data_IF_874613150664
#
_entry.id   IF_874613150664
#
_cell.length_a   1.000
_cell.length_b   1.000
_cell.length_c   1.000
_cell.angle_alpha   90.00
_cell.angle_beta   90.00
_cell.angle_gamma   90.00
#
_symmetry.space_group_name_H-M   'P 1'
#
loop_
_entity.id
_entity.type
_entity.pdbx_description
1 polymer ?
#
# COMPACT_ATOMS: atom_id res chain seq x y z
N UNK A 1 -12.25 11.20 12.88
CA UNK A 1 -12.46 10.95 11.47
C UNK A 1 -13.65 10.49 10.64
N UNK A 2 -14.14 10.57 9.60
CA UNK A 2 -15.05 9.84 9.25
C UNK A 2 -14.77 9.07 8.71
N UNK A 3 -15.61 7.76 9.26
CA UNK A 3 -15.27 6.40 9.02
C UNK A 3 -15.00 5.97 7.46
N UNK A 4 -16.05 6.69 6.93
CA UNK A 4 -16.39 6.56 4.94
C UNK A 4 -14.79 6.93 4.36
N UNK A 5 -14.15 7.98 5.17
CA UNK A 5 -12.91 8.18 4.80
C UNK A 5 -11.56 7.38 5.00
N UNK A 6 -11.77 7.13 5.94
CA UNK A 6 -10.44 5.66 6.57
C UNK A 6 -10.98 4.61 5.65
N UNK A 7 -12.26 3.99 5.41
CA UNK A 7 -12.38 2.92 4.36
C UNK A 7 -12.02 3.39 3.07
N UNK A 8 -12.53 4.81 2.81
CA UNK A 8 -11.81 4.73 1.08
C UNK A 8 -10.20 5.25 1.01
N UNK A 9 -9.39 5.21 1.89
CA UNK A 9 -8.04 5.42 1.94
C UNK A 9 -7.65 3.81 1.98
N UNK A 10 -8.28 2.83 3.04
CA UNK A 10 -7.34 1.45 2.57
C UNK A 10 -7.45 0.80 2.02
N UNK A 11 -9.07 1.12 1.60
CA UNK A 11 -9.32 0.20 -0.43
C UNK A 11 -7.56 0.48 -1.38
N UNK A 12 -7.82 1.87 -1.31
CA UNK A 12 -6.62 2.63 -2.31
C UNK A 12 -5.43 2.34 -2.05
N UNK A 13 -4.92 2.26 -0.41
CA UNK A 13 -4.13 1.91 0.13
C UNK A 13 -3.33 -0.03 -0.35
N UNK A 14 -4.63 -0.94 -0.17
CA UNK A 14 -4.68 -2.12 -0.45
C UNK A 14 -4.37 -2.49 -1.88
N UNK A 15 -5.23 -1.91 -2.29
CA UNK A 15 -5.12 -1.93 -4.13
C UNK A 15 -3.57 -1.16 -4.53
N UNK A 16 -3.16 -0.07 -4.35
CA UNK A 16 -1.39 0.24 -4.87
C UNK A 16 -0.47 -1.25 -4.45
N UNK A 17 -0.81 -1.61 -3.34
CA UNK A 17 0.27 -2.20 -2.61
C UNK A 17 -0.22 -3.62 -3.46
N UNK A 18 -0.99 -3.98 -3.22
CA UNK A 18 -1.49 -5.29 -4.01
C UNK A 18 -1.01 -4.90 -5.97
N UNK A 19 -1.40 -4.29 -6.23
CA UNK A 19 -0.53 -3.83 -7.98
C UNK A 19 0.66 -4.19 -7.88
N UNK A 20 1.25 -3.16 -6.76
CA UNK A 20 2.91 -2.60 -7.24
C UNK A 20 3.43 -3.99 -6.47
N UNK A 21 3.30 -5.18 -5.40
CA UNK A 21 3.87 -6.42 -5.43
C UNK A 21 3.43 -7.00 -6.59
N UNK A 22 2.47 -7.24 -7.23
CA UNK A 22 2.15 -7.53 -8.06
C UNK A 22 3.16 -7.48 -9.36
N UNK A 23 3.27 -6.06 -9.77
CA UNK A 23 4.54 -5.43 -10.83
C UNK A 23 5.62 -5.99 -10.54
N UNK A 24 6.09 -6.00 -9.05
CA UNK A 24 7.67 -6.11 -8.45
C UNK A 24 7.77 -7.86 -9.31
N UNK A 25 6.79 -8.51 -8.79
CA UNK A 25 7.30 -9.85 -9.61
C UNK A 25 7.56 -10.41 -10.92
N UNK A 26 7.07 -9.45 -11.97
CA UNK A 26 7.13 -9.50 -13.38
C UNK A 26 7.71 -9.42 -13.89
N UNK A 27 8.36 -7.72 -13.46
CA UNK A 27 9.19 -6.92 -13.65
C UNK A 27 10.52 -6.81 -13.71
N UNK A 28 12.20 -7.09 -14.98
CA UNK A 28 12.83 -7.44 -14.97
C UNK A 28 13.52 -6.87 -14.00
N UNK A 29 14.43 -7.32 -13.38
CA UNK A 29 15.04 -6.58 -11.58
C UNK A 29 15.92 -6.07 -12.03
N UNK A 30 16.47 -5.54 -13.44
CA UNK A 30 17.86 -4.33 -13.73
C UNK A 30 16.79 -2.98 -14.30
N UNK A 31 15.92 -3.23 -14.66
CA UNK A 31 14.71 -2.08 -14.78
C UNK A 31 14.15 -1.22 -13.42
N UNK A 32 14.72 0.20 -13.97
CA UNK A 32 13.61 1.41 -13.32
C UNK A 32 11.83 0.97 -12.45
N UNK A 33 11.08 0.15 -13.48
CA UNK A 33 10.12 0.19 -13.06
C UNK A 33 10.31 -1.04 -11.90
N UNK A 34 10.72 -1.98 -11.98
CA UNK A 34 11.17 -2.72 -10.38
C UNK A 34 11.42 -1.81 -9.45
N UNK A 35 12.05 -1.05 -9.24
CA UNK A 35 12.36 -0.39 -8.13
C UNK A 35 11.35 0.23 -8.01
N UNK A 36 10.35 1.31 -8.41
CA UNK A 36 9.67 1.92 -8.51
C UNK A 36 8.44 1.16 -7.60
N UNK A 37 7.98 -0.04 -8.72
CA UNK A 37 6.95 -1.22 -7.79
C UNK A 37 7.56 -1.16 -6.77
N UNK A 38 8.83 -1.79 -6.04
CA UNK A 38 9.09 -2.23 -4.57
C UNK A 38 9.17 -1.31 -4.05
N UNK A 39 9.36 -0.12 -4.25
CA UNK A 39 9.17 1.39 -3.45
C UNK A 39 7.60 1.91 -3.26
N UNK A 40 7.19 1.37 -4.00
CA UNK A 40 5.59 1.68 -3.69
C UNK A 40 4.25 0.66 -3.29
N UNK A 41 5.32 -0.48 -3.36
CA UNK A 41 4.82 -1.76 -2.37
C UNK A 41 5.43 -1.24 -1.29
N UNK A 42 6.50 -1.26 -0.59
CA UNK A 42 7.12 -0.60 0.81
C UNK A 42 6.18 0.57 1.28
N UNK A 43 5.78 1.61 0.81
CA UNK A 43 4.97 2.54 0.58
C UNK A 43 3.96 2.34 1.44
N UNK A 44 2.62 1.06 0.37
CA UNK A 44 1.25 0.20 0.47
C UNK A 44 1.28 0.20 2.01
N UNK A 45 2.17 -1.27 2.16
CA UNK A 45 2.40 -1.44 3.41
C UNK A 45 2.26 -0.81 4.55
N UNK A 46 3.12 0.43 4.31
CA UNK A 46 3.42 1.07 5.34
C UNK A 46 2.09 2.15 6.10
N UNK A 47 1.46 2.63 4.65
CA UNK A 47 0.38 3.06 4.62
C UNK A 47 -1.11 2.44 5.55
N UNK A 48 -0.97 0.66 5.06
CA UNK A 48 -2.10 0.22 5.75
C UNK A 48 -1.86 -0.16 7.23
N UNK A 49 0.10 -0.35 7.95
CA UNK A 49 -0.02 -0.40 8.99
C UNK A 49 -0.32 0.91 9.93
N UNK A 50 -0.13 1.95 9.25
CA UNK A 50 -0.87 3.10 9.89
C UNK A 50 -1.60 3.53 9.92
N UNK A 51 -2.89 3.25 9.35
CA UNK A 51 -4.29 3.18 9.10
C UNK A 51 -4.88 1.65 10.28
N UNK A 52 -3.84 0.92 10.18
CA UNK A 52 -4.30 -0.51 11.17
C UNK A 52 -4.34 0.37 12.47
N UNK A 53 -3.04 0.57 12.84
CA UNK A 53 -2.36 0.93 14.03
C UNK A 53 -3.48 2.35 14.91
N UNK A 54 -3.91 3.02 14.09
CA UNK A 54 -4.77 4.42 14.16
C UNK A 54 -5.94 3.37 14.72
N UNK A 55 -6.98 2.69 13.82
CA UNK A 55 -7.63 1.96 13.97
C UNK A 55 -8.46 1.43 15.23
N UNK A 56 -6.80 0.51 15.32
CA UNK A 56 -6.65 -0.62 16.53
C UNK A 56 -7.09 0.47 18.03
N UNK A 57 -6.25 1.80 18.20
CA UNK A 57 -6.05 2.27 19.14
C UNK A 57 -6.85 3.20 19.28
N UNK A 58 -7.74 3.63 18.45
CA UNK A 58 -9.30 4.01 18.64
C UNK A 58 -10.31 2.89 18.94
N UNK A 59 -10.43 2.01 18.97
CA UNK A 59 -11.25 1.02 19.71
C UNK A 59 -10.60 0.80 21.32
#
# INVERSE_FOLDING_TARGET
>A
MNPELGLGWFRIAVFITGVSGILALIEPPDSAEFVISVASFGMGLLFIFIIVVIVKRSS
#
